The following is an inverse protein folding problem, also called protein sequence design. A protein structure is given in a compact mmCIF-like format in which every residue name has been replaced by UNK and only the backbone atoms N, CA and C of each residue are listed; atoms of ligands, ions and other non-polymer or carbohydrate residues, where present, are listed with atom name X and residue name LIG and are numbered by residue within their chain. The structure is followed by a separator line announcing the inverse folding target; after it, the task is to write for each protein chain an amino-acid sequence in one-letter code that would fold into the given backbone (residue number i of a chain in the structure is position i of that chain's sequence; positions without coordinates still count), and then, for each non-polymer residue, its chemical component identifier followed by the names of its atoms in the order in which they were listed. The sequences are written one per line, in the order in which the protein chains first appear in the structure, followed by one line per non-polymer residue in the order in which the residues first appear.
data_IF_854399537463
#
_entry.id   IF_854399537463
#
_cell.length_a   1.000
_cell.length_b   1.000
_cell.length_c   1.000
_cell.angle_alpha   90.00
_cell.angle_beta   90.00
_cell.angle_gamma   90.00
#
_symmetry.space_group_name_H-M   'P 1'
#
loop_
_entity.id
_entity.type
_entity.pdbx_description
1 polymer ?
#
# COMPACT_ATOMS: atom_id res chain seq x y z
N UNK A 1 3.43 -9.44 10.25
CA UNK A 1 2.52 -9.67 8.79
C UNK A 1 2.75 -10.65 8.12
N UNK A 2 3.38 -11.25 7.96
CA UNK A 2 3.27 -13.14 7.23
C UNK A 2 2.16 -13.84 7.67
N UNK A 3 2.33 -14.07 9.21
CA UNK A 3 1.26 -14.88 9.50
C UNK A 3 0.15 -14.57 9.29
N UNK A 4 -0.17 -13.12 9.66
CA UNK A 4 -1.77 -13.06 9.23
C UNK A 4 -1.63 -13.06 7.73
N UNK A 5 -0.88 -12.37 6.79
CA UNK A 5 -1.53 -12.88 5.16
C UNK A 5 -1.39 -14.68 4.96
N UNK A 6 -0.40 -15.34 5.54
CA UNK A 6 -0.54 -16.70 5.42
C UNK A 6 -2.50 -17.25 5.91
N UNK A 7 -2.41 -16.83 6.89
CA UNK A 7 -4.18 -17.29 7.42
C UNK A 7 -5.03 -16.85 6.85
N UNK A 8 -5.21 -15.69 6.24
CA UNK A 8 -6.12 -15.31 5.40
C UNK A 8 -5.80 -16.02 3.87
N UNK A 9 -5.09 -16.39 3.35
CA UNK A 9 -4.75 -16.97 2.04
C UNK A 9 -5.31 -18.46 2.36
N UNK A 10 -4.98 -19.16 3.64
CA UNK A 10 -5.37 -20.47 3.81
C UNK A 10 -6.66 -20.71 4.13
N UNK A 11 -7.16 -19.88 4.55
CA UNK A 11 -9.29 -19.94 5.32
C UNK A 11 -9.65 -20.28 3.93
N UNK A 12 -10.56 -20.88 4.02
CA UNK A 12 -11.44 -21.15 3.23
C UNK A 12 -12.60 -19.99 3.38
N UNK A 13 -12.74 -19.28 1.89
CA UNK A 13 -13.55 -18.07 1.96
C UNK A 13 -14.85 -18.52 1.65
N UNK A 14 -15.88 -17.50 3.04
CA UNK A 14 -17.11 -17.78 2.99
C UNK A 14 -17.79 -17.02 2.99
N UNK A 15 -17.66 -15.96 1.48
CA UNK A 15 -17.81 -15.15 0.91
C UNK A 15 -17.26 -14.92 -0.79
N UNK A 16 -18.06 -14.40 -1.84
CA UNK A 16 -17.47 -14.49 -3.03
C UNK A 16 -16.70 -13.39 -2.67
N UNK A 17 -17.00 -12.35 -2.52
CA UNK A 17 -15.90 -10.63 -2.10
C UNK A 17 -14.53 -11.25 -1.52
N UNK A 18 -14.88 -12.13 -0.57
CA UNK A 18 -13.25 -12.82 0.34
C UNK A 18 -12.22 -13.76 -0.52
N UNK A 19 -13.32 -14.42 -1.47
CA UNK A 19 -12.40 -15.26 -2.24
C UNK A 19 -11.92 -14.34 -3.64
N UNK A 20 -12.22 -13.13 -4.33
CA UNK A 20 -11.94 -12.74 -4.83
C UNK A 20 -10.81 -11.77 -4.37
N UNK A 21 -10.80 -11.44 -3.09
CA UNK A 21 -9.81 -10.70 -2.22
C UNK A 21 -7.95 -11.54 -1.74
N UNK A 22 -8.33 -12.80 -1.94
CA UNK A 22 -7.49 -13.78 -1.80
C UNK A 22 -6.66 -14.09 -2.73
N UNK A 23 -7.42 -14.22 -4.13
CA UNK A 23 -7.08 -14.33 -5.70
C UNK A 23 -6.30 -13.30 -5.86
N UNK A 24 -6.48 -11.48 -5.59
CA UNK A 24 -5.74 -10.57 -5.64
C UNK A 24 -4.25 -10.25 -4.87
N UNK A 25 -4.58 -10.59 -3.76
CA UNK A 25 -3.22 -11.23 -2.84
C UNK A 25 -2.33 -11.98 -2.76
N UNK A 26 -3.24 -13.54 -4.01
CA UNK A 26 -2.06 -14.36 -4.66
C UNK A 26 -1.89 -13.80 -5.83
N UNK A 27 -2.00 -13.09 -6.69
CA UNK A 27 -1.28 -11.98 -7.57
C UNK A 27 -0.17 -10.78 -7.24
N UNK A 28 -0.82 -10.20 -6.26
CA UNK A 28 0.13 -9.05 -5.89
C UNK A 28 1.56 -9.98 -5.16
N UNK A 29 1.42 -10.85 -4.02
CA UNK A 29 2.22 -11.82 -3.70
C UNK A 29 3.17 -11.98 -5.11
N UNK A 30 2.79 -12.78 -6.05
CA UNK A 30 3.82 -13.04 -7.16
C UNK A 30 4.46 -11.91 -7.68
N UNK A 31 3.89 -10.51 -7.88
CA UNK A 31 4.80 -9.50 -8.37
C UNK A 31 5.47 -8.56 -7.09
N UNK A 32 5.22 -8.75 -6.17
CA UNK A 32 5.94 -8.63 -4.89
C UNK A 32 7.24 -9.43 -5.03
N UNK A 33 7.39 -10.84 -5.18
CA UNK A 33 8.25 -11.48 -5.13
C UNK A 33 8.94 -11.46 -6.47
N UNK A 34 8.77 -11.46 -7.47
CA UNK A 34 9.58 -10.90 -8.43
C UNK A 34 10.19 -9.84 -8.47
N UNK A 35 9.79 -8.68 -7.50
CA UNK A 35 10.14 -7.29 -7.47
C UNK A 35 11.75 -7.68 -6.53
N UNK A 36 11.31 -8.56 -5.74
CA UNK A 36 12.35 -8.79 -4.71
C UNK A 36 13.64 -9.94 -5.10
N UNK A 37 12.62 -10.48 -6.61
CA UNK A 37 14.13 -11.52 -6.85
C UNK A 37 15.23 -10.37 -7.85
N UNK A 38 14.48 -9.21 -8.15
CA UNK A 38 15.24 -7.97 -9.67
C UNK A 38 15.84 -7.12 -9.09
N UNK A 39 15.72 -6.98 -7.11
CA UNK A 39 16.04 -5.17 -7.17
C UNK A 39 16.68 -5.91 -5.19
N UNK A 40 17.20 -5.46 -4.59
CA UNK A 40 18.02 -5.55 -3.24
C UNK A 40 17.24 -5.09 -2.04
N UNK A 41 16.94 -4.81 -0.99
CA UNK A 41 15.61 -3.97 -0.40
C UNK A 41 16.76 -2.38 -0.11
N UNK A 42 17.73 -2.43 -0.54
CA UNK A 42 18.49 -1.20 -0.56
C UNK A 42 18.64 -0.19 -1.94
N UNK A 43 17.58 -0.90 -2.90
CA UNK A 43 17.28 -0.78 -4.02
C UNK A 43 16.09 -0.43 -4.70
N UNK A 44 15.09 -0.67 -3.46
CA UNK A 44 13.59 -0.58 -3.15
C UNK A 44 13.35 0.84 -2.24
N UNK A 45 12.46 1.15 -2.73
CA UNK A 45 11.32 2.33 -1.82
C UNK A 45 10.20 2.35 -1.47
N UNK A 46 9.58 2.67 -1.28
CA UNK A 46 7.89 2.38 -1.06
C UNK A 46 7.03 3.77 -1.17
N UNK A 47 6.20 4.42 -2.09
CA UNK A 47 5.55 5.46 -2.07
C UNK A 47 4.48 5.56 -1.27
N UNK A 48 4.52 6.01 0.07
CA UNK A 48 3.68 5.97 1.18
C UNK A 48 2.81 6.91 1.38
N UNK A 49 1.50 7.50 1.20
CA UNK A 49 0.74 8.61 1.47
C UNK A 49 -0.32 7.86 2.20
N UNK A 50 -0.08 7.41 3.41
CA UNK A 50 -1.29 6.77 4.33
C UNK A 50 -2.42 6.35 3.98
N UNK A 51 -2.92 6.21 2.50
CA UNK A 51 -3.87 6.18 2.11
C UNK A 51 -4.38 4.09 2.05
N UNK A 52 -5.74 3.89 1.93
CA UNK A 52 -5.97 2.58 2.24
C UNK A 52 -5.31 1.63 0.81
N UNK A 53 -4.66 2.18 -0.03
CA UNK A 53 -4.25 1.27 -1.57
C UNK A 53 -2.99 1.17 -1.19
N UNK A 54 -2.11 2.29 -0.71
CA UNK A 54 -0.65 2.19 -0.02
C UNK A 54 -0.73 0.90 0.74
N UNK A 55 -1.15 1.20 1.70
CA UNK A 55 -1.57 0.78 3.13
C UNK A 55 -1.64 -1.21 2.68
N UNK A 56 -2.45 -1.29 1.88
CA UNK A 56 -2.65 -2.85 1.59
C UNK A 56 -1.59 -3.52 0.73
N UNK A 57 -0.83 -2.33 -0.15
CA UNK A 57 0.17 -3.32 -0.71
C UNK A 57 0.89 -3.13 0.10
N UNK A 58 2.00 -2.04 1.24
CA UNK A 58 2.94 -2.30 2.27
C UNK A 58 2.56 -3.61 2.62
N UNK A 59 1.11 -3.68 3.46
CA UNK A 59 1.23 -5.37 4.50
C UNK A 59 1.17 -6.67 3.60
N UNK A 60 1.04 -6.46 1.67
CA UNK A 60 1.23 -7.50 1.13
C UNK A 60 3.20 -7.46 1.35
N UNK A 61 3.81 -6.78 0.85
CA UNK A 61 5.22 -6.05 0.76
C UNK A 61 5.74 -6.77 2.15
N UNK A 62 5.62 -6.15 3.61
CA UNK A 62 5.81 -7.18 4.73
C UNK A 62 5.87 -8.64 4.87
N UNK A 63 4.69 -9.16 4.10
CA UNK A 63 4.65 -10.65 4.37
C UNK A 63 5.34 -10.78 3.41
N UNK A 64 5.82 -10.75 2.43
CA UNK A 64 6.58 -11.36 1.33
C UNK A 64 8.64 -11.24 1.62
N UNK A 65 8.73 -10.02 2.34
CA UNK A 65 9.79 -9.80 3.00
C UNK A 65 10.22 -11.01 4.14
N UNK A 66 9.29 -10.82 4.73
CA UNK A 66 9.20 -11.29 6.13
C UNK A 66 9.41 -13.31 5.43
N UNK A 67 9.29 -13.63 4.54
CA UNK A 67 9.35 -14.56 4.27
C UNK A 67 10.18 -14.99 3.74
N UNK A 68 11.06 -13.90 2.77
CA UNK A 68 12.12 -14.28 2.28
C UNK A 68 13.49 -13.60 3.53
N UNK A 69 13.54 -12.82 4.45
CA UNK A 69 14.30 -12.87 4.97
C UNK A 69 14.35 -13.08 6.54
N UNK A 70 13.52 -13.43 7.27
CA UNK A 70 13.02 -14.03 8.36
C UNK A 70 13.87 -15.87 8.18
N UNK A 71 14.64 -15.47 9.43
CA UNK A 71 15.03 -17.32 9.17
C UNK A 71 14.38 -18.53 9.80
N UNK A 72 14.16 -19.03 9.49
CA UNK A 72 13.13 -20.55 9.28
C UNK A 72 12.83 -20.77 11.27
N UNK A 73 12.07 -20.91 11.34
CA UNK A 73 11.53 -20.96 13.35
C UNK A 73 12.57 -22.58 13.07
N UNK A 74 13.07 -22.28 14.76
CA UNK A 74 14.01 -23.76 14.67
C UNK A 74 13.08 -24.74 14.95
N UNK A 75 13.12 -25.96 14.01
CA UNK A 75 12.30 -27.31 14.40
C UNK A 75 12.70 -27.67 15.51
N UNK A 76 11.88 -27.63 17.01
CA UNK A 76 12.32 -28.41 17.90
C UNK A 76 12.91 -30.08 17.10
N UNK A 77 13.58 -30.64 17.23
CA UNK A 77 14.68 -31.85 17.38
C UNK A 77 15.00 -31.71 15.91
N UNK A 78 15.54 -31.40 14.85
CA UNK A 78 16.20 -31.55 13.82
C UNK A 78 17.65 -31.41 14.02
N UNK A 79 18.56 -32.64 14.63
CA UNK A 79 19.89 -32.18 14.48
C UNK A 79 20.58 -31.73 12.78
N UNK A 80 21.36 -30.58 13.24
CA UNK A 80 21.87 -29.79 11.92
C UNK A 80 22.86 -30.50 11.32
N UNK A 81 22.96 -30.83 9.53
CA UNK A 81 24.11 -30.01 9.09
C UNK A 81 24.14 -29.25 7.98
N UNK A 82 24.92 -28.18 8.06
CA UNK A 82 26.08 -27.69 7.09
C UNK A 82 24.91 -27.18 5.78
N UNK A 83 25.07 -26.14 5.29
CA UNK A 83 24.54 -25.19 4.45
C UNK A 83 23.35 -23.77 4.50
N UNK A 84 24.16 -23.58 5.79
CA UNK A 84 23.21 -22.00 5.98
C UNK A 84 23.52 -21.07 4.78
N UNK A 85 23.48 -20.86 3.87
CA UNK A 85 23.03 -19.66 3.18
C UNK A 85 22.84 -18.65 4.07
N UNK A 86 23.78 -17.54 4.35
CA UNK A 86 23.72 -16.31 5.28
C UNK A 86 22.76 -15.88 4.25
N UNK A 87 20.99 -15.75 5.06
CA UNK A 87 20.09 -15.26 4.29
C UNK A 87 20.63 -13.70 4.44
N UNK A 88 20.13 -12.60 3.42
CA UNK A 88 20.29 -11.37 4.10
C UNK A 88 19.55 -11.13 5.40
N UNK A 89 20.11 -10.20 6.14
CA UNK A 89 19.27 -9.67 7.41
C UNK A 89 18.19 -8.88 7.08
N UNK A 90 16.82 -9.38 7.59
CA UNK A 90 15.79 -8.30 7.20
C UNK A 90 15.92 -7.03 7.59
N UNK A 91 15.62 -5.75 6.41
CA UNK A 91 16.24 -4.38 6.57
C UNK A 91 15.55 -3.92 8.20
N UNK A 92 16.44 -3.23 8.25
CA UNK A 92 15.86 -2.86 10.23
C UNK A 92 14.85 -1.56 9.58
N UNK A 93 14.83 -0.62 8.52
CA UNK A 93 13.85 0.40 8.10
C UNK A 93 13.73 -0.02 6.64
N UNK A 94 11.91 0.36 6.28
CA UNK A 94 12.10 0.45 4.88
C UNK A 94 11.76 1.67 4.59
N UNK A 95 12.54 2.12 2.95
CA UNK A 95 12.89 2.99 2.57
C UNK A 95 11.50 3.42 1.71
N UNK A 96 11.12 4.83 2.15
CA UNK A 96 9.91 5.28 1.71
C UNK A 96 9.71 6.77 1.35
N UNK A 97 9.00 7.25 0.72
CA UNK A 97 9.05 8.39 -0.22
C UNK A 97 7.32 9.01 0.16
N UNK A 98 7.00 10.07 0.58
CA UNK A 98 5.93 11.01 0.70
C UNK A 98 5.73 12.03 0.04
N UNK A 99 5.16 12.24 -1.00
CA UNK A 99 4.71 13.74 -1.79
C UNK A 99 3.51 14.14 -0.99
N UNK A 100 3.70 14.95 0.15
CA UNK A 100 3.00 15.71 0.84
C UNK A 100 1.71 16.87 -0.19
N UNK A 101 0.57 16.42 0.34
CA UNK A 101 -0.57 17.75 -0.73
C UNK A 101 -0.10 19.01 0.14
N UNK A 102 -0.60 20.02 -0.43
CA UNK A 102 -0.56 21.46 -0.76
C UNK A 102 -1.12 21.31 0.82
N UNK A 103 -2.35 20.84 1.23
CA UNK A 103 -3.06 21.04 2.34
C UNK A 103 -3.52 19.87 3.22
N UNK A 104 -2.73 19.18 3.74
CA UNK A 104 -3.25 18.12 3.76
C UNK A 104 -4.15 17.74 5.41
N UNK A 105 -4.60 16.37 5.48
CA UNK A 105 -5.53 16.17 7.14
C UNK A 105 -4.53 16.20 7.80
N UNK A 106 -4.91 16.68 9.48
CA UNK A 106 -4.27 16.23 10.21
C UNK A 106 -4.15 14.75 10.58
N UNK A 107 -5.42 14.24 10.48
CA UNK A 107 -5.26 12.64 10.49
C UNK A 107 -4.59 12.08 9.39
N UNK A 108 -4.39 12.68 8.03
CA UNK A 108 -3.39 11.48 7.83
C UNK A 108 -2.37 11.61 7.64
N UNK A 109 -2.13 12.70 8.43
CA UNK A 109 -0.30 13.16 8.88
C UNK A 109 0.14 12.45 9.97
N UNK A 110 -1.21 11.96 11.02
CA UNK A 110 -0.56 11.32 12.16
C UNK A 110 -0.62 10.01 11.83
N UNK A 111 -1.89 9.74 10.87
CA UNK A 111 -1.73 8.42 10.67
C UNK A 111 -0.53 7.83 9.83
N UNK A 112 0.09 8.68 9.06
CA UNK A 112 1.23 8.49 8.29
C UNK A 112 2.20 8.39 9.51
N UNK A 113 2.24 9.27 10.64
CA UNK A 113 3.45 9.47 11.33
C UNK A 113 3.49 7.41 12.23
N UNK A 114 2.25 7.43 12.93
CA UNK A 114 1.72 5.96 13.54
C UNK A 114 2.01 4.71 13.24
N UNK A 115 1.79 4.85 11.47
CA UNK A 115 1.94 3.64 11.00
C UNK A 115 3.32 3.25 10.58
N UNK A 116 3.78 4.89 9.80
CA UNK A 116 5.57 4.52 9.76
C UNK A 116 6.23 4.18 10.92
N UNK A 117 5.80 4.23 11.97
CA UNK A 117 6.77 3.49 13.26
C UNK A 117 6.25 2.34 13.47
N UNK A 118 4.83 1.77 13.61
CA UNK A 118 4.84 0.30 13.52
C UNK A 118 4.84 -0.30 12.45
N UNK A 119 5.39 0.18 11.23
CA UNK A 119 5.99 -0.61 10.20
C UNK A 119 7.28 -0.42 9.55
N UNK A 120 8.28 0.36 10.48
CA UNK A 120 9.53 0.58 10.97
C UNK A 120 9.98 1.42 8.57
N UNK A 121 9.01 2.29 8.59
CA UNK A 121 8.97 3.07 7.71
C UNK A 121 10.14 4.52 7.39
N UNK A 122 11.60 4.37 7.11
CA UNK A 122 12.01 5.54 6.52
C UNK A 122 11.65 6.46 5.63
N UNK A 123 10.69 7.62 5.92
CA UNK A 123 10.08 8.22 5.42
C UNK A 123 10.77 9.71 4.93
N UNK A 124 10.80 9.38 3.62
CA UNK A 124 11.27 11.11 3.27
C UNK A 124 10.03 11.97 2.71
N UNK A 125 9.70 13.08 3.32
CA UNK A 125 8.71 13.94 3.05
C UNK A 125 8.72 15.03 1.99
N UNK A 126 8.51 15.22 1.23
CA UNK A 126 8.53 16.34 0.35
C UNK A 126 7.24 16.81 0.18
N UNK A 127 7.34 18.38 0.58
CA UNK A 127 6.54 19.72 0.10
C UNK A 127 6.52 20.01 -1.16
N UNK A 128 6.68 19.73 -2.14
CA UNK A 128 7.13 19.69 -3.81
C UNK A 128 6.24 19.11 -4.58
N UNK A 129 5.83 19.41 -6.35
CA UNK A 129 5.31 18.88 -6.70
C UNK A 129 6.01 17.50 -7.02
N UNK A 130 5.25 16.76 -7.25
CA UNK A 130 5.44 15.18 -7.59
C UNK A 130 7.05 15.04 -8.26
N UNK A 131 6.94 15.12 -9.04
CA UNK A 131 8.28 15.12 -10.04
C UNK A 131 9.59 16.11 -9.69
N UNK A 132 9.16 17.12 -9.36
CA UNK A 132 10.57 17.75 -8.45
C UNK A 132 10.48 16.82 -7.06
N UNK A 133 10.02 16.24 -6.50
CA UNK A 133 10.19 15.50 -5.46
C UNK A 133 11.05 14.62 -5.30
N UNK A 134 10.41 13.82 -6.69
CA UNK A 134 11.27 12.62 -6.74
C UNK A 134 12.34 12.91 -7.63
N UNK A 135 12.80 14.03 -8.26
CA UNK A 135 14.07 14.45 -8.63
C UNK A 135 14.83 14.52 -7.22
N UNK A 136 14.59 15.19 -6.52
CA UNK A 136 15.69 15.30 -5.32
C UNK A 136 15.93 14.55 -4.21
N UNK A 137 14.41 13.67 -4.34
CA UNK A 137 14.75 12.22 -3.57
C UNK A 137 15.59 10.96 -4.41
N UNK A 138 15.45 11.03 -5.43
CA UNK A 138 17.10 10.27 -6.48
C UNK A 138 17.81 10.87 -6.34
N UNK A 139 18.15 12.08 -6.48
CA UNK A 139 19.29 12.53 -5.96
C UNK A 139 20.14 12.33 -4.57
N UNK A 140 19.29 12.55 -3.63
CA UNK A 140 19.58 11.43 -2.41
C UNK A 140 19.86 10.36 -1.81
N UNK A 141 19.23 9.80 -2.88
CA UNK A 141 18.96 8.24 -2.63
C UNK A 141 19.68 7.59 -3.93
N UNK A 142 20.53 7.92 -4.80
CA UNK A 142 20.88 6.81 -5.97
C UNK A 142 20.83 6.07 -6.50
N UNK A 143 21.15 4.73 -4.80
CA UNK A 143 20.83 3.89 -4.78
C UNK A 143 19.76 3.49 -4.97
N UNK A 144 18.63 3.60 -5.29
CA UNK A 144 17.17 2.84 -5.36
C UNK A 144 16.27 3.37 -6.57
N UNK A 145 15.77 2.14 -7.49
CA UNK A 145 16.18 1.66 -8.41
C UNK A 145 14.25 1.33 -8.95
N UNK A 146 13.76 1.15 -7.83
CA UNK A 146 12.23 0.83 -7.84
C UNK A 146 11.57 1.41 -6.95
N UNK A 147 10.08 1.77 -7.44
CA UNK A 147 9.16 2.40 -6.76
C UNK A 147 8.06 1.70 -6.26
N UNK A 148 7.84 0.88 -5.04
CA UNK A 148 6.30 0.26 -4.91
C UNK A 148 5.17 1.19 -5.10
N UNK A 149 4.10 1.27 -6.01
CA UNK A 149 2.50 2.69 -6.06
C UNK A 149 1.45 1.87 -5.29
N UNK A 150 0.88 2.63 -4.64
CA UNK A 150 -0.75 1.77 -4.53
C UNK A 150 -1.57 2.21 -5.62
N UNK A 151 -1.43 2.39 -7.10
CA UNK A 151 -2.36 3.07 -7.95
C UNK A 151 -3.01 1.73 -8.12
N UNK A 152 -4.29 1.62 -8.64
CA UNK A 152 -5.25 1.21 -9.04
C UNK A 152 -5.53 1.35 -11.04
N UNK A 153 -6.25 0.94 -11.64
CA UNK A 153 -6.31 0.73 -12.47
C UNK A 153 -7.61 2.04 -13.25
N UNK A 154 -8.75 1.70 -12.06
CA UNK A 154 -9.65 2.56 -11.86
C UNK A 154 -9.39 4.05 -11.05
N UNK A 155 -7.95 4.34 -10.69
CA UNK A 155 -7.46 5.63 -10.79
C UNK A 155 -7.18 6.40 -11.68
N UNK A 156 -7.07 7.84 -11.69
CA UNK A 156 -6.72 8.74 -13.05
C UNK A 156 -5.35 8.27 -13.23
N UNK A 157 -5.45 8.10 -14.68
CA UNK A 157 -4.03 7.53 -15.36
C UNK A 157 -3.86 6.31 -15.18
N UNK A 158 -4.15 5.47 -14.31
CA UNK A 158 -4.24 3.64 -13.95
C UNK A 158 -4.66 2.86 -15.26
N UNK A 159 -5.45 3.27 -15.72
CA UNK A 159 -6.06 2.33 -17.12
C UNK A 159 -5.18 1.37 -17.30
N UNK A 160 -4.08 1.68 -18.09
CA UNK A 160 -2.84 1.23 -19.06
C UNK A 160 -1.88 0.78 -18.48
N UNK A 161 -1.66 1.02 -16.93
CA UNK A 161 -0.80 0.77 -16.17
C UNK A 161 -0.32 -0.55 -16.10
N UNK A 162 0.89 -1.43 -16.45
CA UNK A 162 1.02 -2.50 -15.78
C UNK A 162 1.85 -2.96 -14.63
N UNK A 163 1.96 -4.35 -14.26
CA UNK A 163 2.25 -4.46 -12.54
C UNK A 163 4.01 -3.56 -12.26
N UNK A 164 4.74 -4.14 -13.89
CA UNK A 164 6.25 -3.32 -13.82
C UNK A 164 6.30 -2.12 -14.73
N UNK A 165 6.31 -0.95 -14.57
CA UNK A 165 6.56 0.02 -15.59
C UNK A 165 7.29 1.38 -15.09
N UNK A 166 8.58 1.62 -16.32
CA UNK A 166 9.11 2.21 -16.24
C UNK A 166 8.48 4.09 -15.98
N UNK A 167 8.97 4.91 -15.38
CA UNK A 167 8.61 6.26 -15.25
C UNK A 167 8.64 6.69 -16.97
N UNK A 168 8.42 7.60 -16.69
CA UNK A 168 7.93 8.54 -18.32
C UNK A 168 9.33 8.54 -18.59
N UNK A 169 9.48 9.20 -20.12
CA UNK A 169 10.82 10.02 -20.51
C UNK A 169 10.25 11.66 -19.70
N UNK A 170 12.00 11.86 -19.47
CA UNK A 170 11.95 12.92 -18.15
C UNK A 170 11.60 13.27 -17.11
N UNK A 171 11.12 11.92 -16.41
CA UNK A 171 10.80 11.72 -14.90
C UNK A 171 11.89 11.23 -14.37
N UNK A 172 12.26 11.46 -13.09
CA UNK A 172 13.46 10.58 -12.42
C UNK A 172 13.34 9.13 -12.82
N UNK A 173 14.54 8.01 -12.88
CA UNK A 173 14.39 6.93 -13.45
C UNK A 173 14.12 5.95 -12.68
N UNK A 174 12.86 5.43 -12.49
CA UNK A 174 13.02 4.14 -11.69
C UNK A 174 11.65 3.32 -12.43
N UNK A 175 11.72 2.06 -11.93
CA UNK A 175 10.39 0.82 -12.04
C UNK A 175 9.67 1.59 -10.72
N UNK A 176 8.58 1.40 -11.76
CA UNK A 176 7.47 1.56 -10.58
C UNK A 176 6.84 0.14 -10.55
N UNK A 177 6.44 -0.34 -9.45
CA UNK A 177 5.47 -1.08 -9.01
C UNK A 177 4.56 -1.35 -8.82
N UNK A 178 3.54 -1.89 -8.99
CA UNK A 178 2.30 -1.59 -8.86
C UNK A 178 1.07 -3.04 -8.60
N UNK A 179 1.92 -3.24 -7.36
CA UNK A 179 1.24 -5.08 -6.90
C UNK A 179 -0.14 -5.24 -6.64
N UNK A 180 -0.80 -3.83 -6.46
CA UNK A 180 -2.67 -3.51 -6.21
C UNK A 180 -3.22 -2.95 -7.25
N UNK A 181 -2.66 -3.32 -8.79
CA UNK A 181 -3.37 -2.68 -9.58
C UNK A 181 -4.54 -3.03 -10.24
N UNK A 182 -5.10 -4.02 -10.28
CA UNK A 182 -5.81 -4.72 -10.23
C UNK A 182 -6.68 -5.43 -9.08
N UNK A 183 -6.85 -4.59 -8.44
CA UNK A 183 -7.67 -4.82 -6.79
C UNK A 183 -9.02 -4.14 -7.27
N UNK A 184 -9.97 -4.39 -7.11
CA UNK A 184 -11.00 -3.32 -6.86
C UNK A 184 -11.62 -2.69 -4.84
N UNK A 185 -12.36 -1.54 -5.38
CA UNK A 185 -12.31 -0.93 -3.86
C UNK A 185 -12.88 -1.96 -2.76
N UNK A 186 -14.03 -3.11 -3.25
CA UNK A 186 -14.27 -3.66 -2.15
C UNK A 186 -13.36 -4.49 -1.61
N UNK A 187 -12.42 -5.05 -2.59
CA UNK A 187 -11.50 -6.03 -1.79
C UNK A 187 -10.33 -5.31 -1.36
N UNK A 188 -9.46 -4.15 -1.36
CA UNK A 188 -9.12 -3.89 -0.39
C UNK A 188 -9.99 -3.52 0.81
N UNK A 189 -10.68 -2.79 1.02
CA UNK A 189 -11.80 -2.76 2.42
C UNK A 189 -11.82 -4.08 2.72
N UNK A 190 -12.40 -5.16 2.21
CA UNK A 190 -12.51 -6.70 2.37
C UNK A 190 -11.36 -7.56 3.06
N UNK A 191 -9.97 -7.42 2.58
CA UNK A 191 -8.40 -7.19 2.92
C UNK A 191 -8.64 -6.69 4.01
N UNK A 192 -8.30 -5.42 4.12
CA UNK A 192 -7.90 -3.96 5.29
C UNK A 192 -9.10 -5.00 6.69
N UNK A 193 -10.14 -4.84 6.31
CA UNK A 193 -11.48 -5.16 7.24
C UNK A 193 -11.06 -6.95 8.17
N UNK A 194 -11.06 -7.83 7.36
CA UNK A 194 -10.84 -9.14 7.33
C UNK A 194 -9.58 -9.47 8.24
N UNK A 195 -8.19 -8.23 8.55
CA UNK A 195 -6.87 -8.40 8.87
C UNK A 195 -6.68 -7.46 10.10
N UNK A 196 -7.72 -7.12 10.53
CA UNK A 196 -8.03 -5.71 12.01
C UNK A 196 -6.56 -5.23 11.20
N UNK A 197 -6.56 -4.55 10.15
CA UNK A 197 -5.36 -3.43 9.78
C UNK A 197 -6.06 -1.74 10.13
N UNK A 198 -5.25 -1.46 11.46
CA UNK A 198 -5.50 -0.02 11.65
C UNK A 198 -5.96 0.74 9.99
N UNK A 199 -6.48 1.41 9.78
CA UNK A 199 -6.42 2.72 8.69
C UNK A 199 -6.91 4.20 8.98
N UNK A 200 -6.53 4.77 8.42
CA UNK A 200 -7.05 6.63 8.88
C UNK A 200 -8.39 6.77 9.25
N UNK A 201 -8.48 7.00 10.78
CA UNK A 201 -9.89 7.54 10.72
C UNK A 201 -10.70 8.39 10.04
N UNK A 202 -10.66 8.75 8.92
CA UNK A 202 -11.22 9.59 8.00
C UNK A 202 -11.88 8.70 7.42
N UNK A 203 -11.77 7.34 7.08
CA UNK A 203 -12.63 6.35 6.24
C UNK A 203 -13.97 6.24 7.25
N UNK A 204 -13.45 5.86 8.62
CA UNK A 204 -14.59 5.94 9.06
C UNK A 204 -15.88 7.15 9.12
N UNK A 205 -15.28 8.32 8.66
CA UNK A 205 -16.04 9.36 8.93
C UNK A 205 -16.60 9.51 7.15
N UNK A 206 -16.73 8.52 6.40
CA UNK A 206 -17.17 8.27 5.26
C UNK A 206 -16.42 9.29 4.16
N UNK A 207 -15.06 9.45 4.40
CA UNK A 207 -14.17 9.59 3.22
C UNK A 207 -13.77 8.51 2.26
N UNK A 208 -13.80 8.50 0.91
CA UNK A 208 -13.72 7.05 0.52
C UNK A 208 -12.15 7.59 -0.55
N UNK A 209 -12.04 8.41 -0.67
CA UNK A 209 -10.88 8.98 -1.11
C UNK A 209 -10.18 9.91 -0.70
N UNK A 210 -8.59 10.25 -0.56
CA UNK A 210 -7.60 11.23 0.45
C UNK A 210 -7.09 12.09 -0.02
N UNK A 211 -7.15 13.17 -0.14
CA UNK A 211 -6.54 14.50 -0.70
C UNK A 211 -6.31 15.35 -0.12
N UNK A 212 -5.84 16.89 -0.80
CA UNK A 212 -6.17 18.20 0.45
C UNK A 212 -7.81 18.18 0.96
N UNK A 213 -7.39 19.05 2.23
CA UNK A 213 -8.34 19.47 2.85
C UNK A 213 -9.33 20.25 1.96
N UNK A 214 -9.05 20.95 1.20
CA UNK A 214 -9.88 21.62 -0.32
C UNK A 214 -10.24 21.26 -1.06
N UNK A 215 -10.07 19.69 -1.82
CA UNK A 215 -10.43 19.08 -2.15
C UNK A 215 -11.37 17.89 -2.26
N UNK A 216 -11.24 17.84 -0.99
CA UNK A 216 -11.93 16.21 -0.23
C UNK A 216 -13.19 16.83 0.68
N UNK A 217 -14.29 15.68 0.15
CA UNK A 217 -15.18 15.88 0.85
C UNK A 217 -15.70 14.44 1.34
N UNK A 218 -16.63 13.87 2.17
CA UNK A 218 -17.26 12.97 2.49
C UNK A 218 -17.87 12.02 1.24
N UNK A 219 -18.07 10.81 0.92
CA UNK A 219 -18.45 10.67 0.07
C UNK A 219 -20.25 10.68 -0.17
N UNK A 220 -20.78 11.50 -1.10
CA UNK A 220 -22.05 11.51 -1.12
C UNK A 220 -23.34 10.27 -0.83
N UNK A 221 -22.66 9.48 -1.52
CA UNK A 221 -23.07 8.04 -1.58
C UNK A 221 -23.19 7.59 -0.66
N UNK A 222 -22.80 7.91 1.30
CA UNK A 222 -22.03 7.64 1.97
C UNK A 222 -23.10 7.86 2.88
N UNK A 223 -24.16 9.24 2.81
CA UNK A 223 -25.03 9.88 3.62
C UNK A 223 -25.64 9.34 4.42
N UNK A 224 -26.12 9.28 5.22
CA UNK A 224 -26.91 8.75 6.53
C UNK A 224 -28.36 9.67 6.29
N UNK A 225 -29.43 8.26 6.10
CA UNK A 225 -31.05 9.03 6.27
C UNK A 225 -31.15 10.03 7.46
N UNK A 226 -31.81 11.20 7.62
CA UNK A 226 -32.37 11.95 8.84
C UNK A 226 -31.17 12.87 9.08
N UNK A 227 -29.39 12.70 9.04
CA UNK A 227 -29.13 13.79 9.34
C UNK A 227 -27.77 13.87 8.14
N UNK A 228 -27.80 15.55 8.17
CA UNK A 228 -26.74 15.79 7.10
C UNK A 228 -25.81 16.15 7.17
N UNK A 229 -25.20 15.33 8.18
CA UNK A 229 -23.90 15.61 8.05
C UNK A 229 -23.23 13.95 9.12
N UNK A 230 -24.08 13.34 8.83
CA UNK A 230 -23.09 12.16 9.11
C UNK A 230 -23.52 11.11 8.37
N UNK A 231 -21.91 10.63 7.72
CA UNK A 231 -21.84 9.47 7.11
C UNK A 231 -21.38 8.18 7.39
N UNK A 232 -21.99 6.69 6.41
CA UNK A 232 -21.81 5.65 6.68
C UNK A 232 -20.06 5.91 6.26
N UNK A 233 -19.26 4.52 7.10
CA UNK A 233 -17.95 4.09 6.77
C UNK A 233 -17.33 4.03 5.39
N UNK A 234 -16.37 4.40 4.79
CA UNK A 234 -15.91 3.91 3.61
C UNK A 234 -15.93 2.83 3.01
N UNK A 235 -16.07 1.65 3.92
CA UNK A 235 -15.83 -0.02 3.44
C UNK A 235 -17.21 -0.01 3.18
N UNK A 236 -18.25 0.68 3.45
CA UNK A 236 -19.99 0.30 2.90
C UNK A 236 -20.05 1.00 1.46
N UNK A 237 -19.00 1.71 0.75
CA UNK A 237 -19.57 1.65 -0.38
C UNK A 237 -18.88 0.57 -1.92
N UNK A 238 -19.63 0.32 -2.51
CA UNK A 238 -19.52 -0.73 -3.33
C UNK A 238 -18.69 -0.40 -4.75
N UNK A 239 -19.24 0.67 -5.62
CA UNK A 239 -18.79 1.02 -6.69
C UNK A 239 -17.53 1.57 -7.03
N UNK A 240 -16.60 1.22 -7.54
CA UNK A 240 -14.85 1.86 -8.09
C UNK A 240 -15.37 3.39 -8.48
N UNK A 241 -16.56 3.32 -9.56
CA UNK A 241 -16.40 4.67 -10.03
C UNK A 241 -16.85 6.03 -9.10
N UNK A 242 -17.36 5.41 -7.97
CA UNK A 242 -18.37 6.07 -7.23
C UNK A 242 -17.18 6.51 -6.55
N UNK A 243 -15.91 6.12 -6.15
CA UNK A 243 -14.73 6.53 -5.04
C UNK A 243 -14.60 7.95 -4.77
N UNK A 244 -14.31 8.36 -6.26
CA UNK A 244 -13.99 9.69 -6.27
C UNK A 244 -15.04 10.73 -5.94
N UNK A 245 -16.21 10.55 -5.48
CA UNK A 245 -17.64 11.30 -5.66
C UNK A 245 -17.51 12.66 -5.13
N UNK A 246 -16.57 12.50 -3.79
CA UNK A 246 -16.31 13.15 -2.94
C UNK A 246 -14.98 13.71 -3.14
N UNK A 247 -14.66 14.48 -4.43
CA UNK A 247 -13.79 15.26 -4.97
C UNK A 247 -13.94 16.17 -5.88
N UNK A 248 -13.68 17.49 -5.78
CA UNK A 248 -13.75 18.40 -6.56
C UNK A 248 -13.19 18.63 -7.68
N UNK A 249 -13.82 19.11 -8.46
CA UNK A 249 -13.10 19.13 -10.12
C UNK A 249 -12.39 20.19 -10.02
#
# INVERSE_FOLDING_TARGET
MRDKVDAFLAEEPTAPLLRRAQEQVRISVQVVEEALERYRPEEISISYNGGKDCLVMLIVLLACYARRYSPPKPMTGANLQNGATKLPPFPETLHSVYIVSADPFAEVDDFVETSSAMYHLDIARFTLPMKKGLEVFKAQNPSVRAIFVGTRRTDPHGEKLKHFDPTDAGWPDFMRIHPVIDWHYTEIWAFTRHLDIPYCCLYDQGYTSLGGRRDTLPNPRLKRQGNEQEFRPAYELIEDDEERLGRYK
#
